data_IF_308020593299
#
_entry.id   IF_308020593299
#
_cell.length_a   1.000
_cell.length_b   1.000
_cell.length_c   1.000
_cell.angle_alpha   90.00
_cell.angle_beta   90.00
_cell.angle_gamma   90.00
#
_symmetry.space_group_name_H-M   'P 1'
#
loop_
_entity.id
_entity.type
_entity.pdbx_description
1 polymer ?
#
# COMPACT_ATOMS: atom_id res chain seq x y z
N UNK A 1 -58.81 41.22 -30.86
CA UNK A 1 -58.33 40.18 -29.24
C UNK A 1 -57.21 39.66 -29.81
N UNK A 2 -55.56 40.27 -29.29
CA UNK A 2 -54.56 38.87 -29.12
C UNK A 2 -55.22 37.65 -28.33
N UNK A 3 -54.07 36.88 -28.65
CA UNK A 3 -53.54 36.30 -27.73
C UNK A 3 -52.13 35.71 -27.83
N UNK A 4 -50.89 37.08 -27.86
CA UNK A 4 -49.65 37.33 -27.93
C UNK A 4 -48.74 36.77 -26.79
N UNK A 5 -49.55 36.71 -25.54
CA UNK A 5 -48.38 36.54 -24.21
C UNK A 5 -48.17 35.33 -23.95
N UNK A 6 -48.95 34.12 -24.69
CA UNK A 6 -48.68 32.92 -23.58
C UNK A 6 -48.08 32.11 -24.23
N UNK A 7 -47.36 31.94 -25.65
CA UNK A 7 -46.14 31.47 -25.66
C UNK A 7 -44.60 32.08 -25.33
N UNK A 8 -44.20 33.03 -24.81
CA UNK A 8 -43.11 33.18 -24.18
C UNK A 8 -42.86 33.19 -22.74
N UNK A 9 -44.35 32.92 -21.79
CA UNK A 9 -44.27 32.76 -21.05
C UNK A 9 -44.14 31.49 -20.77
N UNK A 10 -44.58 30.29 -21.25
CA UNK A 10 -44.35 29.07 -21.40
C UNK A 10 -43.10 28.51 -21.29
N UNK A 11 -42.39 29.14 -22.73
CA UNK A 11 -40.87 29.07 -22.96
C UNK A 11 -39.96 29.55 -22.02
N UNK A 12 -40.43 30.61 -20.96
CA UNK A 12 -39.84 30.57 -19.81
C UNK A 12 -39.63 29.94 -18.93
N UNK A 13 -40.64 29.01 -18.47
CA UNK A 13 -40.86 28.10 -17.91
C UNK A 13 -40.10 27.12 -17.81
N UNK A 14 -40.14 26.95 -19.34
CA UNK A 14 -39.26 25.44 -19.47
C UNK A 14 -38.17 26.01 -19.31
N UNK A 15 -37.61 26.85 -19.80
CA UNK A 15 -35.61 27.03 -19.24
C UNK A 15 -35.33 26.82 -18.27
N UNK A 16 -36.69 28.01 -17.30
CA UNK A 16 -36.18 27.96 -16.06
C UNK A 16 -35.84 26.65 -15.45
N UNK A 17 -37.20 25.68 -15.69
CA UNK A 17 -37.11 23.75 -15.07
C UNK A 17 -35.54 23.53 -15.30
N UNK A 18 -35.23 23.82 -16.50
CA UNK A 18 -34.47 23.02 -17.15
C UNK A 18 -33.12 23.54 -16.61
N UNK A 19 -33.08 24.70 -16.51
CA UNK A 19 -31.93 24.81 -15.97
C UNK A 19 -31.65 24.75 -14.18
N UNK A 20 -33.17 24.65 -13.41
CA UNK A 20 -33.14 23.93 -12.44
C UNK A 20 -32.66 22.90 -12.18
N UNK A 21 -32.96 21.83 -12.83
CA UNK A 21 -32.59 20.36 -13.57
C UNK A 21 -31.53 20.10 -13.42
N UNK A 22 -30.64 20.86 -14.25
CA UNK A 22 -29.26 20.72 -14.96
C UNK A 22 -28.29 20.97 -13.21
N UNK A 23 -28.65 22.41 -12.67
CA UNK A 23 -27.84 23.18 -11.18
C UNK A 23 -28.02 22.02 -10.48
N UNK A 24 -29.67 21.12 -9.99
CA UNK A 24 -29.75 20.27 -8.76
C UNK A 24 -29.07 18.61 -9.39
N UNK A 25 -29.03 18.25 -10.83
CA UNK A 25 -28.00 17.48 -11.52
C UNK A 25 -26.82 17.26 -11.07
N UNK A 26 -26.29 18.47 -11.50
CA UNK A 26 -24.82 19.03 -11.17
C UNK A 26 -24.02 18.53 -9.89
N UNK A 27 -25.12 19.25 -8.78
CA UNK A 27 -24.94 19.12 -7.45
C UNK A 27 -25.12 17.97 -6.25
N UNK A 28 -25.45 17.30 -7.41
CA UNK A 28 -26.29 15.92 -7.06
C UNK A 28 -24.39 14.92 -7.24
N UNK A 29 -24.06 15.05 -8.24
CA UNK A 29 -23.28 14.24 -9.13
C UNK A 29 -21.58 14.47 -8.08
N UNK A 30 -21.51 16.14 -8.34
CA UNK A 30 -20.35 16.91 -7.55
C UNK A 30 -20.25 15.89 -5.73
N UNK A 31 -21.52 15.83 -4.87
CA UNK A 31 -21.76 15.48 -4.06
C UNK A 31 -21.48 13.92 -3.68
N UNK A 32 -22.18 13.39 -4.61
CA UNK A 32 -22.43 11.55 -4.71
C UNK A 32 -20.53 11.81 -5.17
N UNK A 33 -19.45 12.22 -5.68
CA UNK A 33 -18.48 11.98 -5.91
C UNK A 33 -17.65 12.26 -5.03
N UNK A 34 -17.54 13.26 -4.46
CA UNK A 34 -17.04 13.69 -3.15
C UNK A 34 -17.31 12.50 -1.40
N UNK A 35 -18.50 11.61 -1.96
CA UNK A 35 -18.83 10.59 -0.59
C UNK A 35 -18.54 9.56 -1.28
N UNK A 36 -18.38 9.21 -2.27
CA UNK A 36 -17.59 7.91 -2.95
C UNK A 36 -16.19 7.90 -2.50
N UNK A 37 -15.51 9.20 -2.53
CA UNK A 37 -14.24 9.13 -2.35
C UNK A 37 -13.92 8.92 -1.03
N UNK A 38 -14.11 9.62 -0.59
CA UNK A 38 -14.14 9.44 1.22
C UNK A 38 -14.22 8.20 1.77
N UNK A 39 -15.55 7.15 1.14
CA UNK A 39 -15.25 5.99 1.19
C UNK A 39 -14.89 5.20 0.75
N UNK A 40 -14.17 5.04 -0.44
CA UNK A 40 -13.45 4.42 -0.54
C UNK A 40 -12.03 4.94 0.42
N UNK A 41 -11.36 5.89 -0.02
CA UNK A 41 -10.42 6.30 1.36
C UNK A 41 -10.35 5.46 2.83
N UNK A 42 -11.62 5.61 2.99
CA UNK A 42 -12.30 4.74 4.59
C UNK A 42 -11.80 3.17 4.21
N UNK A 43 -12.39 2.64 3.24
CA UNK A 43 -12.18 1.45 2.53
C UNK A 43 -10.76 1.29 3.25
N UNK A 44 -9.76 1.65 2.20
CA UNK A 44 -8.45 0.97 1.93
C UNK A 44 -7.93 1.54 3.19
N UNK A 45 -8.05 2.32 4.06
CA UNK A 45 -7.44 2.70 5.68
C UNK A 45 -8.22 1.45 6.40
N UNK A 46 -9.18 0.94 6.52
CA UNK A 46 -9.67 0.05 7.07
C UNK A 46 -8.78 -1.15 6.95
N UNK A 47 -8.47 -1.61 5.58
CA UNK A 47 -8.60 -2.63 4.44
C UNK A 47 -6.53 -2.86 5.14
N UNK A 48 -5.81 -1.58 5.27
CA UNK A 48 -4.42 -1.49 5.34
C UNK A 48 -4.11 -1.56 6.42
N UNK A 49 -5.01 -1.21 7.62
CA UNK A 49 -5.09 -1.85 8.93
C UNK A 49 -5.06 -3.39 9.40
N UNK A 50 -6.14 -3.64 8.78
CA UNK A 50 -6.29 -5.18 8.53
C UNK A 50 -5.16 -5.98 8.30
N UNK A 51 -4.68 -5.44 7.32
CA UNK A 51 -3.06 -5.95 6.97
C UNK A 51 -1.76 -5.82 7.72
N UNK A 52 -1.81 -4.92 8.18
CA UNK A 52 -1.40 -4.40 9.03
C UNK A 52 -1.32 -5.75 10.00
N UNK A 53 -2.40 -5.93 10.71
CA UNK A 53 -2.41 -6.60 12.31
C UNK A 53 -2.33 -8.29 11.34
N UNK A 54 -2.48 -8.63 10.17
CA UNK A 54 -1.84 -10.36 9.71
C UNK A 54 -0.71 -9.57 9.76
N UNK A 55 0.28 -8.89 8.96
CA UNK A 55 1.62 -8.79 9.31
C UNK A 55 1.79 -8.86 10.87
N UNK A 56 1.91 -8.27 11.81
CA UNK A 56 1.85 -8.35 13.44
C UNK A 56 1.45 -9.68 13.74
N UNK A 57 0.49 -10.21 13.27
CA UNK A 57 0.27 -11.57 13.99
C UNK A 57 1.47 -12.81 13.25
N UNK A 58 1.98 -12.68 12.36
CA UNK A 58 3.02 -13.31 11.73
C UNK A 58 4.33 -12.96 12.13
N UNK A 59 4.68 -12.11 12.62
CA UNK A 59 5.82 -11.78 13.03
C UNK A 59 5.47 -12.83 14.46
N UNK A 60 4.05 -12.39 14.88
CA UNK A 60 4.23 -13.13 16.05
C UNK A 60 4.52 -14.25 16.55
N UNK A 61 4.22 -15.34 15.38
CA UNK A 61 4.59 -16.66 15.05
C UNK A 61 5.84 -16.93 14.68
N UNK A 62 6.53 -15.99 14.05
CA UNK A 62 7.77 -16.24 12.53
C UNK A 62 9.36 -15.67 13.57
N UNK A 63 8.44 -14.65 14.84
CA UNK A 63 9.45 -13.95 14.63
C UNK A 63 10.08 -12.68 14.17
N UNK A 64 9.55 -12.38 12.83
CA UNK A 64 9.74 -11.77 11.80
C UNK A 64 8.80 -11.59 11.11
N UNK A 65 8.76 -10.45 10.41
CA UNK A 65 8.03 -10.07 8.92
C UNK A 65 8.46 -10.64 7.94
N UNK A 66 7.22 -10.76 6.99
CA UNK A 66 7.71 -11.38 5.47
C UNK A 66 8.86 -10.77 5.16
N UNK A 67 10.50 -11.53 4.47
CA UNK A 67 11.58 -10.87 4.53
C UNK A 67 12.31 -11.85 3.66
N UNK A 68 12.95 -11.64 2.21
CA UNK A 68 13.66 -12.05 1.82
C UNK A 68 15.44 -11.72 1.51
N UNK A 69 16.47 -13.20 2.38
CA UNK A 69 17.27 -12.53 2.61
C UNK A 69 17.67 -13.49 3.69
N UNK A 70 19.13 -13.05 4.31
CA UNK A 70 19.51 -13.52 5.79
C UNK A 70 19.68 -12.62 7.02
N UNK A 71 19.89 -11.18 6.30
CA UNK A 71 19.45 -9.89 7.32
C UNK A 71 18.25 -9.59 7.54
N UNK A 72 17.54 -8.96 8.54
CA UNK A 72 16.61 -8.45 8.98
C UNK A 72 16.76 -6.54 8.87
N UNK A 73 17.75 -6.21 9.00
CA UNK A 73 18.32 -5.79 8.87
C UNK A 73 18.84 -4.46 7.61
N UNK A 74 18.31 -5.17 6.43
CA UNK A 74 18.52 -5.11 5.04
C UNK A 74 17.17 -4.77 4.56
N UNK A 75 17.00 -3.16 4.15
CA UNK A 75 15.32 -2.83 3.87
C UNK A 75 14.95 -3.39 2.38
N UNK A 76 16.22 -3.80 1.75
CA UNK A 76 15.50 -4.13 0.32
C UNK A 76 14.87 -5.76 0.45
N UNK A 77 15.08 -6.25 1.94
CA UNK A 77 15.19 -7.54 1.64
C UNK A 77 13.55 -7.99 1.48
N UNK A 78 12.90 -6.80 2.38
CA UNK A 78 11.19 -6.69 2.28
C UNK A 78 10.09 -6.35 1.34
N UNK A 79 10.86 -5.44 0.52
CA UNK A 79 10.25 -5.35 -0.98
C UNK A 79 10.26 -6.75 -1.84
N UNK A 80 11.38 -7.46 -1.94
CA UNK A 80 11.07 -9.06 -2.58
C UNK A 80 10.41 -9.60 -2.23
N UNK A 81 9.91 -9.65 -1.31
CA UNK A 81 8.30 -10.81 -0.83
C UNK A 81 7.36 -10.61 -1.22
N UNK A 82 7.44 -9.24 -1.86
CA UNK A 82 5.95 -8.61 -2.17
C UNK A 82 5.48 -9.55 -3.26
N UNK A 83 6.51 -10.14 -4.59
CA UNK A 83 6.08 -11.32 -5.05
C UNK A 83 5.14 -12.49 -5.05
N UNK A 84 5.32 -12.95 -3.56
CA UNK A 84 4.51 -13.93 -2.98
C UNK A 84 3.76 -13.50 -2.15
N UNK A 85 3.06 -12.32 -2.03
CA UNK A 85 2.34 -11.31 -1.20
C UNK A 85 1.03 -11.40 -2.71
N UNK A 86 1.45 -11.46 -3.65
CA UNK A 86 0.50 -11.79 -4.81
C UNK A 86 0.51 -12.10 -5.75
N UNK A 87 0.70 -14.14 -5.05
CA UNK A 87 0.30 -14.98 -5.87
C UNK A 87 -0.53 -15.26 -6.20
N UNK A 88 -1.09 -15.13 -7.56
CA UNK A 88 -2.94 -15.88 -8.03
C UNK A 88 -2.93 -16.80 -6.86
N UNK A 89 -2.35 -18.00 -6.93
CA UNK A 89 -2.42 -18.99 -6.34
C UNK A 89 -2.35 -18.96 -4.32
N UNK A 90 -3.54 -19.34 -4.06
CA UNK A 90 -3.81 -19.26 -2.79
C UNK A 90 -2.74 -19.91 -1.81
N UNK A 91 -1.90 -21.25 -2.48
CA UNK A 91 -1.28 -21.88 -1.91
C UNK A 91 0.28 -21.21 -1.67
N UNK A 92 0.86 -20.12 -2.63
CA UNK A 92 2.33 -19.55 -2.95
C UNK A 92 1.87 -17.96 -2.02
N UNK A 93 1.22 -17.84 -0.98
CA UNK A 93 0.74 -16.69 -0.55
C UNK A 93 1.10 -16.79 1.12
N UNK A 94 1.92 -16.31 1.38
CA UNK A 94 2.40 -16.34 3.01
C UNK A 94 1.86 -15.70 4.34
N UNK A 95 0.66 -14.95 3.62
CA UNK A 95 -0.07 -14.47 4.59
C UNK A 95 -1.65 -15.62 4.57
N UNK A 96 -1.23 -16.87 3.54
CA UNK A 96 -2.54 -17.40 3.48
C UNK A 96 -2.52 -19.26 3.71
N UNK A 97 -1.11 -19.69 3.32
CA UNK A 97 -0.86 -20.72 3.45
C UNK A 97 0.18 -20.55 4.68
N UNK A 98 0.66 -21.57 4.71
CA UNK A 98 2.51 -22.01 5.66
C UNK A 98 3.37 -22.80 3.99
N UNK A 99 3.41 -21.45 3.21
CA UNK A 99 4.09 -21.75 2.52
C UNK A 99 5.75 -21.22 2.80
N UNK A 100 6.88 -21.87 2.37
CA UNK A 100 8.33 -21.06 2.47
C UNK A 100 8.17 -20.61 1.41
N UNK A 101 8.70 -18.97 1.18
CA UNK A 101 8.90 -18.07 0.17
C UNK A 101 10.47 -18.91 0.05
N UNK A 102 10.70 -18.90 -1.67
CA UNK A 102 11.96 -18.63 -1.74
C UNK A 102 12.46 -17.77 -2.97
N UNK A 103 13.42 -16.99 -2.94
CA UNK A 103 13.76 -16.30 -3.76
C UNK A 103 15.03 -16.20 -4.13
N UNK A 104 15.80 -16.50 -5.44
CA UNK A 104 16.75 -17.21 -5.95
C UNK A 104 17.53 -18.29 -5.47
N UNK A 105 16.17 -19.02 -5.26
CA UNK A 105 16.88 -20.59 -4.35
C UNK A 105 17.10 -20.54 -2.94
N UNK A 106 17.01 -19.12 -2.35
CA UNK A 106 17.10 -18.89 -0.80
C UNK A 106 15.53 -18.85 -0.18
N UNK A 107 15.67 -19.74 1.11
CA UNK A 107 14.32 -19.85 1.92
C UNK A 107 14.18 -18.51 2.67
N UNK A 108 13.28 -17.99 2.59
CA UNK A 108 13.03 -16.40 3.13
C UNK A 108 12.18 -16.68 4.71
N UNK A 109 13.54 -17.41 5.51
CA UNK A 109 12.93 -17.55 6.72
C UNK A 109 13.73 -17.59 7.73
N UNK A 110 14.91 -16.49 7.73
CA UNK A 110 15.99 -16.04 8.80
C UNK A 110 16.62 -16.96 9.75
N UNK A 111 16.58 -18.27 8.77
CA UNK A 111 17.28 -19.50 9.31
C UNK A 111 16.51 -20.21 10.14
N UNK A 112 14.95 -20.09 10.02
CA UNK A 112 14.44 -21.04 10.12
C UNK A 112 14.30 -22.46 8.62
N UNK A 113 14.39 -23.94 9.57
CA UNK A 113 14.12 -24.43 8.59
C UNK A 113 12.78 -24.70 8.62
N UNK A 114 12.58 -25.29 7.17
CA UNK A 114 10.93 -25.47 6.50
C UNK A 114 10.31 -25.87 7.49
N UNK A 115 10.47 -27.16 8.06
CA UNK A 115 10.02 -27.75 9.15
C UNK A 115 9.62 -26.79 10.72
N UNK A 116 11.09 -26.10 11.04
CA UNK A 116 10.55 -24.75 12.11
C UNK A 116 9.42 -24.01 11.62
N UNK A 117 9.69 -23.06 10.59
CA UNK A 117 8.38 -22.03 9.68
C UNK A 117 7.43 -23.10 9.52
N UNK A 118 6.83 -24.07 8.92
CA UNK A 118 5.58 -24.83 9.11
C UNK A 118 5.21 -25.06 10.65
N UNK A 119 6.20 -25.41 11.70
CA UNK A 119 5.63 -25.93 13.22
C UNK A 119 5.52 -24.48 13.92
N UNK A 120 5.73 -23.48 13.35
CA UNK A 120 5.68 -22.24 14.51
C UNK A 120 4.62 -21.37 12.84
N UNK A 121 3.95 -21.33 12.23
CA UNK A 121 2.66 -20.73 10.89
C UNK A 121 1.98 -21.50 12.10
N UNK A 122 1.15 -20.27 12.49
CA UNK A 122 -0.75 -20.51 12.71
C UNK A 122 -1.63 -20.18 12.16
N UNK A 123 -1.21 -19.80 10.97
CA UNK A 123 -2.56 -18.95 9.80
C UNK A 123 -3.87 -19.99 9.77
N UNK A 124 -4.15 -19.20 8.27
CA UNK A 124 -3.97 -18.13 7.85
C UNK A 124 -3.89 -16.74 8.40
N UNK A 125 -3.39 -15.49 8.13
CA UNK A 125 -3.25 -14.24 9.09
C UNK A 125 -4.41 -13.51 7.97
N UNK A 126 -5.31 -13.57 6.81
CA UNK A 126 -6.15 -13.16 6.70
C UNK A 126 -7.26 -13.93 6.08
N UNK A 127 -8.30 -13.69 6.74
CA UNK A 127 -9.40 -14.23 6.06
C UNK A 127 -10.76 -13.67 5.44
N UNK A 128 -10.03 -13.63 3.96
CA UNK A 128 -10.92 -13.13 2.78
C UNK A 128 -11.06 -14.16 1.76
N UNK A 129 -12.20 -14.23 1.15
CA UNK A 129 -12.50 -15.26 0.07
C UNK A 129 -12.22 -15.12 -0.94
N UNK A 130 -11.32 -13.94 -1.44
CA UNK A 130 -10.25 -13.76 -2.40
C UNK A 130 -8.98 -13.12 -1.93
N UNK A 131 -7.90 -13.66 -2.71
CA UNK A 131 -6.81 -13.14 -1.72
C UNK A 131 -6.16 -11.74 -2.52
N UNK A 132 -6.47 -11.82 -4.10
CA UNK A 132 -6.10 -10.52 -4.39
C UNK A 132 -6.88 -8.98 -4.42
N UNK A 133 -8.11 -9.39 -3.29
CA UNK A 133 -9.61 -8.37 -3.03
C UNK A 133 -8.77 -7.56 -2.23
N UNK A 134 -7.51 -8.93 -1.17
CA UNK A 134 -7.54 -8.26 -0.09
C UNK A 134 -6.22 -7.35 -0.05
N UNK A 135 -5.56 -7.63 -1.54
CA UNK A 135 -4.01 -6.51 -1.62
C UNK A 135 -4.54 -5.73 -2.64
N UNK A 136 -5.36 -5.79 -3.02
CA UNK A 136 -5.27 -4.07 -3.95
C UNK A 136 -6.77 -3.26 -3.62
N UNK A 137 -6.26 -2.32 -3.57
CA UNK A 137 -7.07 -1.14 -2.82
C UNK A 137 -8.25 -0.73 -3.73
N UNK A 138 -9.13 0.17 -2.88
CA UNK A 138 -10.65 0.86 -3.61
C UNK A 138 -10.66 0.78 -5.30
N UNK A 139 -9.28 1.01 -5.95
CA UNK A 139 -9.25 1.44 -7.27
C UNK A 139 -8.59 0.46 -8.42
N UNK A 140 -8.34 -0.88 -7.25
CA UNK A 140 -7.90 -2.05 -7.97
C UNK A 140 -6.15 -1.84 -8.45
N UNK A 141 -5.68 -1.04 -7.29
CA UNK A 141 -3.93 -0.79 -7.27
C UNK A 141 -3.53 -1.88 -6.24
N UNK A 142 -2.25 -2.40 -6.47
CA UNK A 142 -1.23 -3.44 -5.51
C UNK A 142 -1.48 -2.33 -4.21
N UNK A 143 -1.69 -2.87 -3.32
CA UNK A 143 -0.87 -2.11 -2.01
C UNK A 143 0.94 -2.54 -1.75
N UNK A 144 1.92 -1.84 -1.83
CA UNK A 144 2.92 -2.21 -1.85
C UNK A 144 3.66 -2.29 -0.51
N UNK A 145 4.07 -3.36 -0.40
CA UNK A 145 5.02 -3.97 1.04
C UNK A 145 6.38 -3.25 0.98
N UNK A 146 6.88 -2.28 1.73
CA UNK A 146 8.52 -2.01 1.83
C UNK A 146 9.22 -1.55 3.21
N UNK A 147 10.31 -1.33 3.58
CA UNK A 147 10.58 -0.85 4.55
C UNK A 147 11.76 0.51 4.16
N UNK A 148 11.90 1.46 4.86
CA UNK A 148 13.05 2.29 4.52
C UNK A 148 13.85 2.42 5.63
N UNK A 149 14.72 2.43 5.63
CA UNK A 149 15.85 2.69 6.17
C UNK A 149 16.62 4.39 6.86
N UNK A 150 16.52 4.87 7.76
CA UNK A 150 17.15 6.06 8.45
C UNK A 150 18.38 5.48 9.09
N UNK A 151 19.08 5.14 8.96
CA UNK A 151 20.70 4.48 9.31
C UNK A 151 20.30 4.23 10.96
N UNK A 152 18.69 4.26 11.52
CA UNK A 152 19.00 4.06 13.15
C UNK A 152 17.78 3.06 13.21
N UNK A 153 16.75 3.15 12.35
CA UNK A 153 15.28 2.36 12.50
C UNK A 153 15.11 1.56 11.01
N UNK A 154 14.58 0.77 11.08
CA UNK A 154 14.24 0.10 9.59
C UNK A 154 12.48 0.20 10.31
N UNK A 155 11.85 0.94 8.96
CA UNK A 155 10.30 1.64 9.42
C UNK A 155 9.21 0.65 7.98
N UNK A 156 8.66 -0.44 8.53
CA UNK A 156 8.31 -1.10 7.60
C UNK A 156 6.77 -0.38 7.44
N UNK A 157 6.08 -0.36 5.83
CA UNK A 157 4.66 0.24 5.63
C UNK A 157 4.55 -0.70 5.15
N UNK A 158 3.27 -0.17 4.97
CA UNK A 158 1.90 -0.59 3.69
C UNK A 158 1.19 0.50 2.75
N UNK A 159 1.35 0.45 1.67
CA UNK A 159 0.80 1.81 0.71
C UNK A 159 0.07 1.68 -0.42
N UNK A 160 -1.03 2.16 -0.44
CA UNK A 160 -1.73 2.35 -1.64
C UNK A 160 -1.56 3.52 -2.25
N UNK A 161 -1.75 3.05 -3.29
CA UNK A 161 -1.03 4.72 -4.58
C UNK A 161 -2.34 5.07 -4.78
N UNK A 162 -3.20 5.05 -4.17
CA UNK A 162 -4.90 6.20 -4.79
C UNK A 162 -5.62 5.93 -5.75
N UNK A 163 -5.93 7.03 -6.00
CA UNK A 163 -7.09 7.21 -7.64
C UNK A 163 -6.23 7.17 -8.28
N UNK A 164 -4.79 7.91 -8.64
CA UNK A 164 -4.33 8.22 -9.40
C UNK A 164 -3.75 6.84 -10.12
N UNK A 165 -3.41 5.69 -9.56
CA UNK A 165 -2.64 4.85 -9.31
C UNK A 165 -1.26 4.71 -9.34
N UNK A 166 -0.79 5.94 -9.03
CA UNK A 166 1.08 6.08 -9.14
C UNK A 166 1.38 6.68 -7.22
N UNK A 167 2.38 5.51 -7.24
CA UNK A 167 3.00 5.66 -6.17
C UNK A 167 3.55 7.40 -5.80
N UNK A 168 3.13 8.52 -5.36
CA UNK A 168 3.49 9.86 -5.27
C UNK A 168 4.53 9.62 -4.33
N UNK A 169 5.83 9.18 -4.78
CA UNK A 169 7.27 9.45 -4.11
C UNK A 169 7.65 10.68 -4.18
N UNK A 170 8.02 11.29 -3.01
CA UNK A 170 8.37 13.19 -2.66
C UNK A 170 9.80 13.31 -3.32
N UNK A 171 10.40 11.89 -3.80
CA UNK A 171 11.63 12.43 -4.30
C UNK A 171 11.93 11.63 -5.81
N UNK A 172 13.26 12.04 -6.45
CA UNK A 172 13.08 11.81 -7.87
C UNK A 172 13.82 10.40 -7.75
N UNK A 173 14.86 10.37 -6.91
CA UNK A 173 14.86 8.87 -6.41
C UNK A 173 14.15 7.70 -6.22
N UNK A 174 13.48 8.05 -5.46
CA UNK A 174 12.20 7.00 -5.24
C UNK A 174 11.27 6.79 -6.37
N UNK A 175 11.09 7.84 -6.83
CA UNK A 175 10.02 7.65 -8.46
C UNK A 175 11.07 6.89 -9.09
N UNK A 176 12.00 6.23 -9.90
CA UNK A 176 12.87 5.10 -9.99
C UNK A 176 12.05 3.59 -9.10
N UNK A 177 11.87 3.74 -8.19
CA UNK A 177 11.39 3.01 -7.23
C UNK A 177 9.71 2.82 -8.14
N UNK A 178 9.00 4.03 -8.09
CA UNK A 178 7.52 4.28 -8.10
C UNK A 178 7.53 3.38 -10.03
N UNK A 179 8.48 3.47 -10.44
CA UNK A 179 8.57 3.33 -11.80
C UNK A 179 9.15 1.79 -12.03
N UNK A 180 9.79 1.30 -11.19
CA UNK A 180 10.16 -0.17 -11.26
C UNK A 180 8.95 -0.94 -10.72
N UNK A 181 7.57 -0.37 -9.97
CA UNK A 181 7.00 -1.08 -9.15
C UNK A 181 5.82 -0.86 -10.06
N UNK A 182 5.22 0.34 -10.94
CA UNK A 182 4.42 0.63 -12.13
C UNK A 182 4.95 -0.51 -13.37
N UNK A 183 6.46 -0.37 -13.16
CA UNK A 183 6.62 -1.38 -14.24
C UNK A 183 6.89 -2.70 -13.57
N UNK A 184 6.40 -3.10 -12.34
CA UNK A 184 5.79 -4.24 -12.30
C UNK A 184 4.54 -5.58 -12.46
N UNK A 185 3.98 -4.01 -13.15
CA UNK A 185 2.99 -4.99 -14.08
C UNK A 185 3.67 -5.93 -15.47
N UNK A 186 4.86 -5.55 -15.57
CA UNK A 186 6.09 -6.07 -16.24
C UNK A 186 7.67 -6.91 -16.27
N UNK A 187 7.57 -7.35 -14.94
CA UNK A 187 9.21 -8.03 -14.48
C UNK A 187 10.30 -7.32 -14.31
N UNK A 188 10.77 -7.99 -12.97
CA UNK A 188 12.27 -7.96 -12.28
C UNK A 188 13.13 -6.96 -11.41
N UNK A 189 13.48 -6.81 -10.50
CA UNK A 189 13.79 -5.52 -9.54
C UNK A 189 15.22 -6.54 -9.58
N UNK A 190 15.98 -5.43 -9.32
CA UNK A 190 17.58 -5.11 -8.78
C UNK A 190 18.46 -4.18 -8.33
N UNK A 191 17.77 -2.93 -8.51
CA UNK A 191 18.01 -1.61 -7.87
C UNK A 191 17.13 -0.67 -6.92
N UNK A 192 16.55 -1.73 -5.57
CA UNK A 192 15.43 -1.24 -4.57
C UNK A 192 16.30 -0.50 -3.65
N UNK A 193 17.08 0.40 -3.72
CA UNK A 193 17.29 2.12 -2.57
C UNK A 193 18.11 1.27 -1.54
N UNK A 194 19.30 2.38 -1.66
CA UNK A 194 19.29 2.95 -0.18
C UNK A 194 18.72 4.75 -0.57
N UNK A 195 18.11 5.05 0.83
CA UNK A 195 17.80 6.35 1.37
C UNK A 195 16.67 6.44 1.42
N UNK A 196 16.28 7.62 2.59
CA UNK A 196 14.72 7.69 3.47
C UNK A 196 15.17 9.53 3.56
N UNK A 197 14.07 10.24 3.92
CA UNK A 197 14.08 11.57 4.57
C UNK A 197 12.47 11.57 4.30
N UNK A 198 12.40 13.02 5.54
CA UNK A 198 10.86 12.86 6.44
C UNK A 198 9.56 12.82 5.72
N UNK A 199 8.91 13.44 4.43
CA UNK A 199 8.18 13.75 3.77
C UNK A 199 7.37 12.69 3.59
N UNK A 200 7.87 11.86 3.19
CA UNK A 200 7.21 10.40 2.91
C UNK A 200 6.37 10.07 4.21
N UNK A 201 6.50 10.15 5.15
CA UNK A 201 6.81 9.23 6.84
C UNK A 201 4.86 10.26 7.23
N UNK A 202 4.85 11.47 6.43
CA UNK A 202 3.60 11.87 6.79
C UNK A 202 2.89 12.49 5.85
N UNK A 203 2.16 10.97 4.96
CA UNK A 203 1.08 11.52 4.05
C UNK A 203 -0.38 11.84 4.74
N UNK A 204 -0.24 11.90 6.33
CA UNK A 204 -1.52 12.59 7.16
C UNK A 204 -1.43 14.31 7.13
N UNK A 205 0.27 14.78 6.67
CA UNK A 205 0.07 15.93 6.53
C UNK A 205 -0.78 16.99 5.79
N UNK A 206 -0.86 18.02 6.54
CA UNK A 206 -2.08 19.18 5.64
C UNK A 206 -1.48 19.81 4.47
N UNK A 207 -0.05 19.10 4.42
CA UNK A 207 0.78 19.96 2.91
C UNK A 207 1.25 18.54 1.58
N UNK A 208 0.66 17.47 2.56
CA UNK A 208 0.53 16.30 1.08
C UNK A 208 -0.31 16.80 0.30
N UNK A 209 -0.43 16.70 -0.89
CA UNK A 209 -1.45 17.02 -2.06
C UNK A 209 -1.71 15.64 -2.62
N UNK A 210 -0.92 14.72 -2.12
CA UNK A 210 -1.30 13.00 -3.35
C UNK A 210 -2.66 11.99 -2.64
N UNK A 211 -3.00 11.41 -3.35
CA UNK A 211 -3.91 10.67 -2.92
C UNK A 211 -3.31 9.80 -1.98
N UNK A 212 -2.23 9.24 -1.83
CA UNK A 212 -1.60 8.34 -1.67
C UNK A 212 -2.09 8.09 0.21
N UNK A 213 -2.53 6.41 0.38
CA UNK A 213 -2.70 6.17 1.72
C UNK A 213 -1.33 5.18 2.29
N UNK A 214 -0.67 5.71 3.68
CA UNK A 214 0.17 4.77 4.02
C UNK A 214 -0.03 4.90 5.46
N UNK A 215 0.74 3.58 6.17
CA UNK A 215 0.58 2.95 6.95
C UNK A 215 1.51 2.18 7.85
N UNK A 216 2.39 2.87 8.55
CA UNK A 216 3.38 2.35 9.65
C UNK A 216 2.81 0.66 10.03
N UNK A 217 3.62 -0.11 9.51
CA UNK A 217 3.36 -1.78 10.17
C UNK A 217 4.03 -1.81 12.00
N UNK A 218 5.36 -1.70 12.09
CA UNK A 218 5.97 -1.11 12.77
C UNK A 218 7.73 -0.62 12.51
N UNK A 219 8.70 -0.22 13.57
CA UNK A 219 10.23 0.50 13.28
C UNK A 219 10.74 -0.25 14.38
N UNK A 220 11.97 -0.77 13.48
CA UNK A 220 12.77 -2.41 14.27
C UNK A 220 13.84 -0.97 14.55
N UNK A 221 14.49 -1.03 16.15
CA UNK A 221 15.84 -0.38 15.94
C UNK A 221 16.79 -1.52 15.67
N UNK A 222 17.96 -0.30 14.77
CA UNK A 222 19.39 -1.22 14.59
C UNK A 222 20.10 -1.73 15.89
N UNK A 223 21.06 -2.46 15.85
CA UNK A 223 21.94 -2.43 17.02
C UNK A 223 22.77 -1.17 17.12
N UNK A 224 23.14 -1.00 17.73
CA UNK A 224 23.52 0.13 17.73
C UNK A 224 25.72 -0.72 17.48
N UNK A 225 26.30 0.16 16.79
CA UNK A 225 27.41 -0.50 16.34
C UNK A 225 28.41 0.02 17.07
N UNK A 226 28.81 -0.46 18.67
CA UNK A 226 29.42 0.04 19.66
C UNK A 226 30.71 -0.76 19.65
N UNK A 227 32.09 -0.11 19.19
CA UNK A 227 33.23 -0.79 18.76
C UNK A 227 33.70 -1.29 17.63
N UNK A 228 34.31 -0.45 16.68
CA UNK A 228 36.27 -0.84 16.49
C UNK A 228 36.71 0.09 17.70
N UNK A 229 37.53 -0.60 18.48
CA UNK A 229 38.51 -0.60 18.98
C UNK A 229 39.36 0.02 18.24
N UNK A 230 40.20 0.82 18.34
CA UNK A 230 41.71 0.84 18.17
C UNK A 230 42.40 0.63 19.33
N UNK A 231 42.99 -0.42 19.73
CA UNK A 231 43.97 -1.38 20.44
C UNK A 231 45.11 -1.74 19.08
N UNK A 232 45.43 -1.03 18.26
CA UNK A 232 46.73 -0.81 17.54
C UNK A 232 47.47 0.03 17.47
N UNK A 233 48.55 0.34 19.06
CA UNK A 233 50.09 0.77 19.03
C UNK A 233 50.03 1.24 20.10
#
# INVERSE_FOLDING_TARGET
>A
MEPQHQTGSVIFIYLAVFVVVSLVASLNEFLVGDLADRSDRARVKSQLTSLKTAFLSYKGDLKNYPFAGKNPFDASAYARVWKHLYADETDENMLFSAFVPTIDGEPCTLGLTATQYKARWKGPYLMYETQVDSLVDAWGNPIAYYCLDDGRYLRIFLHSAGEDGKFDMARPELAALATELENYKVFRFSRLFQLSHQPMLNANSSEYEGDDLLIQIDQIRKPHNSRIVRLAS
#
